data_IF_168654170834
#
_entry.id   IF_168654170834
#
_cell.length_a   1.000
_cell.length_b   1.000
_cell.length_c   1.000
_cell.angle_alpha   90.00
_cell.angle_beta   90.00
_cell.angle_gamma   90.00
#
_symmetry.space_group_name_H-M   'P 1'
#
loop_
_entity.id
_entity.type
_entity.pdbx_description
1 polymer ?
#
# COMPACT_ATOMS: atom_id res chain seq x y z
N UNK A 1 30.10 52.47 7.70
CA UNK A 1 29.24 52.17 7.01
C UNK A 1 29.54 50.28 6.82
N UNK A 2 29.39 49.45 8.17
CA UNK A 2 29.85 48.38 8.56
C UNK A 2 28.61 47.32 8.12
N UNK A 3 28.87 46.69 7.15
CA UNK A 3 27.63 45.22 6.67
C UNK A 3 27.87 44.20 7.77
N UNK A 4 26.87 43.83 8.52
CA UNK A 4 26.28 42.90 9.49
C UNK A 4 26.53 41.86 8.42
N UNK A 5 27.21 40.96 8.22
CA UNK A 5 26.99 39.62 7.45
C UNK A 5 25.87 38.62 8.09
N UNK A 6 24.54 38.84 7.69
CA UNK A 6 23.63 37.37 8.32
C UNK A 6 24.22 36.23 7.98
N UNK A 7 25.56 35.48 7.47
CA UNK A 7 26.07 34.48 7.44
C UNK A 7 25.71 33.20 8.47
N UNK A 8 24.88 33.47 9.50
CA UNK A 8 25.24 32.94 10.83
C UNK A 8 23.90 31.76 11.09
N UNK A 9 22.91 32.62 9.83
CA UNK A 9 21.44 31.89 10.25
C UNK A 9 21.35 30.48 8.90
N UNK A 10 21.76 30.99 7.62
CA UNK A 10 21.76 30.41 6.69
C UNK A 10 22.46 28.68 6.96
N UNK A 11 23.63 28.85 7.73
CA UNK A 11 24.22 27.86 7.73
C UNK A 11 23.75 26.49 8.48
N UNK A 12 23.09 27.37 9.90
CA UNK A 12 22.64 26.50 11.16
C UNK A 12 21.23 26.11 10.46
N UNK A 13 20.28 26.65 9.72
CA UNK A 13 19.18 26.24 8.88
C UNK A 13 19.60 24.68 7.92
N UNK A 14 20.73 25.07 6.99
CA UNK A 14 21.02 23.98 6.54
C UNK A 14 21.01 23.00 6.94
N UNK A 15 22.27 22.99 8.41
CA UNK A 15 22.41 22.04 8.81
C UNK A 15 21.46 21.23 10.01
N UNK A 16 20.20 21.82 10.35
CA UNK A 16 19.21 21.39 10.41
C UNK A 16 18.37 20.44 10.29
N UNK A 17 18.02 20.87 8.62
CA UNK A 17 17.47 20.39 7.21
C UNK A 17 18.39 18.67 6.77
N UNK A 18 19.62 18.71 6.70
CA UNK A 18 20.25 17.65 6.68
C UNK A 18 20.26 16.46 7.32
N UNK A 19 19.92 17.30 8.80
CA UNK A 19 20.13 16.35 9.69
C UNK A 19 18.97 15.08 9.78
N UNK A 20 17.66 16.33 9.50
CA UNK A 20 15.98 15.50 9.70
C UNK A 20 16.52 15.45 8.39
N UNK A 21 16.69 15.07 7.21
CA UNK A 21 16.75 14.36 5.81
C UNK A 21 17.25 13.46 6.54
N UNK A 22 18.65 13.10 6.95
CA UNK A 22 19.17 12.11 7.23
C UNK A 22 18.17 11.25 8.40
N UNK A 23 17.97 11.63 9.52
CA UNK A 23 16.48 11.15 10.27
C UNK A 23 15.53 9.92 9.68
N UNK A 24 14.63 10.95 8.65
CA UNK A 24 13.42 10.55 7.86
C UNK A 24 14.24 9.55 6.80
N UNK A 25 15.59 9.43 5.96
CA UNK A 25 16.27 8.77 5.37
C UNK A 25 16.49 7.04 5.89
N UNK A 26 16.76 7.18 7.41
CA UNK A 26 16.73 6.26 8.03
C UNK A 26 15.53 5.35 8.52
N UNK A 27 14.70 6.32 9.06
CA UNK A 27 13.32 5.94 9.26
C UNK A 27 12.60 5.35 8.33
N UNK A 28 12.72 5.89 7.26
CA UNK A 28 11.98 5.17 5.66
C UNK A 28 12.60 3.84 5.51
N UNK A 29 14.05 3.99 5.76
CA UNK A 29 14.50 2.80 5.39
C UNK A 29 14.54 1.56 6.44
N UNK A 30 14.35 1.77 7.49
CA UNK A 30 14.03 0.89 8.71
C UNK A 30 12.30 0.19 8.40
N UNK A 31 11.57 1.15 7.93
CA UNK A 31 10.31 0.74 7.86
C UNK A 31 10.22 0.07 6.05
N UNK A 32 10.50 0.48 5.50
CA UNK A 32 11.15 -0.71 4.06
C UNK A 32 11.44 -1.88 4.29
N UNK A 33 12.85 -2.31 5.23
CA UNK A 33 12.81 -3.53 5.74
C UNK A 33 11.58 -4.18 6.49
N UNK A 34 11.13 -3.90 7.41
CA UNK A 34 9.61 -3.99 7.16
C UNK A 34 8.61 -4.71 6.99
N UNK A 35 8.79 -3.96 5.69
CA UNK A 35 7.62 -3.86 4.67
C UNK A 35 8.15 -5.21 4.16
N UNK A 36 9.50 -5.52 3.77
CA UNK A 36 10.19 -6.41 2.96
C UNK A 36 9.66 -7.52 3.85
N UNK A 37 10.02 -7.94 5.24
CA UNK A 37 10.02 -9.13 5.93
C UNK A 37 8.92 -9.55 6.03
N UNK A 38 7.66 -8.53 6.04
CA UNK A 38 6.14 -8.56 6.53
C UNK A 38 5.98 -9.22 4.68
N UNK A 39 6.07 -8.69 3.79
CA UNK A 39 5.76 -9.71 2.54
C UNK A 39 6.22 -10.93 2.06
N UNK A 40 7.28 -11.34 3.11
CA UNK A 40 8.05 -12.38 2.83
C UNK A 40 7.05 -13.65 3.80
N UNK A 41 6.85 -13.18 4.92
CA UNK A 41 5.96 -13.81 5.73
C UNK A 41 4.22 -13.96 4.94
N UNK A 42 4.14 -12.87 4.21
CA UNK A 42 2.85 -12.89 3.90
C UNK A 42 3.05 -13.85 2.27
N UNK A 43 3.76 -14.19 1.48
CA UNK A 43 3.90 -15.14 0.85
C UNK A 43 4.09 -16.19 1.14
N UNK A 44 4.56 -16.55 2.59
CA UNK A 44 4.57 -17.94 3.19
C UNK A 44 3.08 -18.44 3.77
N UNK A 45 2.30 -17.30 3.82
CA UNK A 45 1.18 -17.64 4.72
C UNK A 45 -0.32 -17.62 3.56
N UNK A 46 -0.07 -16.80 2.84
CA UNK A 46 -1.67 -16.67 2.29
C UNK A 46 -1.10 -17.21 0.68
N UNK A 47 -2.20 -18.02 0.10
CA UNK A 47 -2.09 -18.53 -1.46
C UNK A 47 -2.00 -17.49 -2.42
N UNK A 48 -1.81 -17.66 -3.70
CA UNK A 48 -2.51 -16.66 -4.70
C UNK A 48 -3.71 -16.17 -5.04
N UNK A 49 -4.82 -17.67 -4.73
CA UNK A 49 -6.01 -17.16 -4.74
C UNK A 49 -6.97 -15.81 -3.71
N UNK A 50 -6.36 -16.20 -2.47
CA UNK A 50 -6.38 -15.38 -1.17
C UNK A 50 -5.99 -14.08 -1.44
N UNK A 51 -4.46 -13.77 -1.99
CA UNK A 51 -4.07 -12.67 -2.36
C UNK A 51 -4.83 -11.73 -3.26
N UNK A 52 -5.53 -12.73 -4.15
CA UNK A 52 -6.29 -12.16 -5.60
C UNK A 52 -7.52 -11.60 -4.71
N UNK A 53 -8.42 -12.35 -3.65
CA UNK A 53 -9.64 -12.20 -3.30
C UNK A 53 -9.32 -10.81 -1.92
N UNK A 54 -7.98 -10.83 -1.86
CA UNK A 54 -7.91 -9.63 -0.86
C UNK A 54 -7.62 -8.03 -1.32
N UNK A 55 -7.08 -8.40 -2.50
CA UNK A 55 -6.82 -7.49 -3.59
C UNK A 55 -8.58 -6.99 -4.15
N UNK A 56 -8.87 -7.91 -4.23
CA UNK A 56 -10.33 -7.57 -4.76
C UNK A 56 -11.86 -6.42 -4.04
N UNK A 57 -11.51 -7.53 -2.77
CA UNK A 57 -11.92 -6.82 -1.45
C UNK A 57 -11.71 -5.34 -1.24
N UNK A 58 -10.47 -5.37 -1.44
CA UNK A 58 -10.18 -4.12 -1.32
C UNK A 58 -9.73 -2.96 -2.38
N UNK A 59 -10.49 -2.91 -3.38
CA UNK A 59 -10.51 -2.09 -4.84
C UNK A 59 -11.55 -1.01 -4.36
N UNK A 60 -10.90 -0.11 -4.50
CA UNK A 60 -11.54 1.22 -4.11
C UNK A 60 -11.99 1.66 -2.77
N UNK A 61 -11.14 0.85 -1.63
CA UNK A 61 -10.96 1.25 -0.49
C UNK A 61 -9.72 2.28 -0.16
N UNK A 62 -9.89 3.00 0.84
CA UNK A 62 -8.71 3.84 1.47
C UNK A 62 -8.39 3.40 2.71
N UNK A 63 -6.83 3.03 2.80
CA UNK A 63 -6.31 2.27 4.01
C UNK A 63 -5.90 3.25 5.08
N UNK A 64 -6.95 3.58 5.95
CA UNK A 64 -5.62 4.18 6.97
C UNK A 64 -5.06 3.65 7.94
N UNK A 65 -3.49 4.33 8.15
CA UNK A 65 -2.80 3.56 9.20
C UNK A 65 -3.21 2.87 10.34
N UNK A 66 -4.54 4.05 10.99
CA UNK A 66 -4.74 3.57 12.52
C UNK A 66 -5.87 1.96 12.35
N UNK A 67 -6.15 1.72 10.72
CA UNK A 67 -7.32 0.44 11.03
C UNK A 67 -6.74 -0.68 9.58
N UNK A 68 -5.74 -0.74 9.33
CA UNK A 68 -4.95 -1.46 8.76
C UNK A 68 -5.08 -2.96 9.36
N UNK A 69 -5.00 -3.10 10.83
CA UNK A 69 -4.87 -3.97 11.43
C UNK A 69 -6.37 -4.76 11.23
N UNK A 70 -7.10 -3.89 10.91
CA UNK A 70 -8.75 -4.51 10.54
C UNK A 70 -8.57 -5.07 8.86
N UNK A 71 -7.88 -5.20 8.66
CA UNK A 71 -8.05 -5.69 7.04
C UNK A 71 -8.77 -7.40 7.01
N UNK A 72 -8.87 -7.95 7.85
CA UNK A 72 -9.86 -9.04 8.30
C UNK A 72 -11.63 -8.50 8.24
N UNK A 73 -11.84 -7.19 8.77
CA UNK A 73 -13.39 -7.35 8.09
C UNK A 73 -13.72 -7.00 6.95
N UNK A 74 -12.81 -6.01 6.13
CA UNK A 74 -13.15 -5.65 4.87
C UNK A 74 -13.02 -7.19 3.88
N UNK A 75 -12.08 -7.90 4.01
CA UNK A 75 -12.10 -9.30 3.44
C UNK A 75 -13.73 -10.34 4.23
N UNK A 76 -14.01 -10.00 5.49
CA UNK A 76 -15.08 -11.29 5.97
C UNK A 76 -16.19 -10.34 5.41
N UNK A 77 -16.25 -9.12 4.71
CA UNK A 77 -17.74 -8.59 4.33
C UNK A 77 -17.32 -9.01 3.08
N UNK A 78 -16.38 -8.45 1.97
CA UNK A 78 -16.31 -8.81 0.91
C UNK A 78 -16.92 -10.73 0.57
N UNK A 79 -16.63 -11.75 1.29
CA UNK A 79 -16.65 -13.28 1.35
C UNK A 79 -18.45 -12.77 2.00
N UNK A 80 -18.84 -12.36 2.49
CA UNK A 80 -20.35 -12.21 3.05
C UNK A 80 -21.21 -11.79 1.79
N UNK A 81 -21.16 -10.64 1.47
CA UNK A 81 -21.72 -9.83 0.56
C UNK A 81 -21.50 -9.49 -0.77
N UNK A 82 -20.56 -10.11 -0.97
CA UNK A 82 -20.03 -10.10 -2.83
C UNK A 82 -19.78 -11.56 -3.22
N UNK A 83 -19.63 -12.60 -2.08
CA UNK A 83 -19.26 -13.91 -2.54
C UNK A 83 -18.12 -14.22 -3.00
N UNK A 84 -16.78 -13.29 -2.53
CA UNK A 84 -15.45 -13.51 -3.41
C UNK A 84 -14.86 -14.78 -2.86
N UNK A 85 -14.96 -15.28 -1.54
CA UNK A 85 -14.33 -17.00 -1.63
C UNK A 85 -14.61 -17.66 -2.17
N UNK A 86 -15.90 -17.70 -2.93
CA UNK A 86 -16.49 -18.56 -4.24
C UNK A 86 -15.84 -18.09 -5.04
N UNK A 87 -16.09 -16.92 -5.55
CA UNK A 87 -15.38 -15.96 -7.09
C UNK A 87 -13.28 -16.45 -6.85
N UNK A 88 -12.57 -16.54 -5.83
CA UNK A 88 -11.67 -16.90 -5.85
C UNK A 88 -11.30 -18.11 -5.39
N UNK A 89 -12.45 -19.49 -5.07
CA UNK A 89 -12.11 -20.77 -4.56
C UNK A 89 -11.45 -21.03 -2.96
N UNK A 90 -11.14 -20.13 -2.58
CA UNK A 90 -10.87 -19.57 -1.26
C UNK A 90 -11.74 -20.39 0.34
N UNK A 91 -11.20 -21.06 1.28
CA UNK A 91 -11.71 -20.94 2.46
C UNK A 91 -12.14 -19.08 2.86
N UNK A 92 -12.93 -18.62 2.81
CA UNK A 92 -13.37 -17.51 3.81
C UNK A 92 -12.80 -17.88 5.05
N UNK A 93 -13.08 -18.40 5.82
CA UNK A 93 -13.17 -18.60 6.68
C UNK A 93 -11.86 -18.79 7.62
N UNK A 94 -10.82 -19.56 6.86
CA UNK A 94 -9.63 -19.92 7.22
C UNK A 94 -8.84 -18.52 6.85
N UNK A 95 -9.14 -18.03 5.39
CA UNK A 95 -8.62 -16.78 5.52
C UNK A 95 -8.52 -15.90 6.47
N UNK A 96 -9.78 -15.56 6.67
CA UNK A 96 -10.34 -14.07 7.62
C UNK A 96 -9.16 -14.76 9.25
N UNK A 97 -9.20 -16.31 9.71
CA UNK A 97 -8.54 -17.05 10.73
C UNK A 97 -6.64 -16.42 10.42
N UNK A 98 -6.19 -16.32 9.62
CA UNK A 98 -5.31 -16.51 9.17
C UNK A 98 -4.89 -14.68 9.52
N UNK A 99 -5.64 -13.53 8.77
CA UNK A 99 -5.53 -12.46 8.66
C UNK A 99 -5.51 -12.31 10.35
N UNK A 100 -6.50 -12.53 11.22
CA UNK A 100 -6.71 -11.99 12.92
C UNK A 100 -5.44 -12.63 13.39
N UNK A 101 -4.76 -13.44 12.87
CA UNK A 101 -3.55 -14.21 13.40
C UNK A 101 -2.18 -13.63 13.18
N UNK A 102 -2.27 -13.12 11.41
CA UNK A 102 -0.97 -12.69 11.23
C UNK A 102 -0.17 -11.75 12.39
N UNK A 103 0.88 -11.06 11.87
CA UNK A 103 1.66 -10.26 12.45
C UNK A 103 1.71 -9.10 11.75
N UNK A 104 1.40 -7.52 12.76
CA UNK A 104 1.40 -6.00 12.40
C UNK A 104 2.48 -6.34 10.86
N UNK A 105 3.19 -6.50 11.26
CA UNK A 105 3.91 -6.01 10.06
C UNK A 105 3.46 -7.07 8.61
N UNK A 106 2.76 -8.02 8.88
CA UNK A 106 2.69 -8.79 7.94
C UNK A 106 1.41 -8.26 6.88
N UNK A 107 0.24 -7.27 7.90
CA UNK A 107 -0.88 -7.19 7.59
C UNK A 107 -0.62 -5.65 6.97
N UNK A 108 0.30 -4.95 7.44
CA UNK A 108 0.97 -3.62 7.37
C UNK A 108 1.88 -4.19 5.42
N UNK A 109 2.26 -5.03 5.22
CA UNK A 109 3.05 -5.37 4.20
C UNK A 109 2.18 -5.86 2.78
N UNK A 110 0.90 -6.23 3.32
CA UNK A 110 -0.04 -6.76 2.37
C UNK A 110 -0.97 -5.40 1.95
N UNK A 111 -1.18 -4.53 2.87
CA UNK A 111 -1.53 -3.44 2.26
C UNK A 111 -1.47 -2.54 1.34
N UNK A 112 0.16 -2.48 1.87
CA UNK A 112 1.19 -1.86 0.90
C UNK A 112 1.10 -2.46 -0.37
N UNK A 113 1.33 -3.48 -0.53
CA UNK A 113 1.62 -4.52 -1.58
C UNK A 113 0.40 -4.37 -2.76
N UNK A 114 -0.90 -4.17 -2.15
CA UNK A 114 -2.32 -4.22 -2.80
C UNK A 114 -2.84 -2.88 -3.20
N UNK A 115 -2.68 -2.23 -2.25
CA UNK A 115 -2.37 -0.34 -2.58
C UNK A 115 -1.55 -0.14 -3.93
N UNK A 116 -0.24 -0.64 -3.80
CA UNK A 116 0.70 -0.55 -5.05
C UNK A 116 0.24 -1.56 -5.84
N UNK A 117 -0.47 -2.77 -6.17
CA UNK A 117 -1.29 -3.43 -7.16
C UNK A 117 -2.16 -1.99 -7.52
N UNK A 118 -3.02 -1.57 -6.99
CA UNK A 118 -4.18 -0.63 -7.84
C UNK A 118 -3.54 0.72 -8.26
N UNK A 119 -2.47 1.04 -8.10
CA UNK A 119 -1.36 2.23 -8.45
C UNK A 119 -1.14 1.64 -9.85
N UNK A 120 -1.20 0.61 -10.00
CA UNK A 120 -0.17 0.32 -11.59
C UNK A 120 -1.04 0.42 -12.82
N UNK A 121 -0.71 0.65 -13.45
CA UNK A 121 -1.38 0.96 -14.80
C UNK A 121 -2.00 -0.34 -15.93
N UNK A 122 -0.57 -1.72 -15.50
CA UNK A 122 -0.48 -2.58 -16.34
C UNK A 122 -0.94 -4.08 -15.41
N UNK A 123 -1.55 -3.87 -14.10
CA UNK A 123 -2.42 -4.78 -13.06
C UNK A 123 -2.31 -6.21 -13.31
N UNK A 124 -0.93 -6.62 -13.52
CA UNK A 124 -1.10 -8.21 -14.65
C UNK A 124 -0.98 -8.81 -12.92
N UNK A 125 -0.94 -8.98 -12.08
CA UNK A 125 -0.44 -9.81 -10.77
C UNK A 125 -0.33 -9.07 -9.37
N UNK A 126 -0.60 -9.77 -8.40
CA UNK A 126 -0.28 -8.96 -7.29
C UNK A 126 0.64 -9.65 -6.70
N UNK A 127 1.10 -10.83 -7.27
CA UNK A 127 2.32 -11.68 -6.69
C UNK A 127 3.87 -10.72 -7.54
N UNK A 128 3.65 -10.36 -8.79
CA UNK A 128 4.47 -9.50 -9.45
C UNK A 128 4.93 -7.95 -8.39
N UNK A 129 3.79 -7.61 -7.97
CA UNK A 129 3.63 -6.22 -6.96
C UNK A 129 4.53 -6.69 -5.80
N UNK A 130 4.39 -8.00 -5.40
CA UNK A 130 5.60 -7.93 -3.79
C UNK A 130 6.64 -8.04 -4.12
N UNK A 131 7.44 -9.37 -5.55
CA UNK A 131 8.58 -8.79 -5.99
C UNK A 131 9.49 -7.67 -6.58
N UNK A 132 8.07 -6.93 -7.25
CA UNK A 132 9.20 -5.73 -7.78
C UNK A 132 9.13 -4.69 -6.16
N UNK A 133 8.42 -4.67 -5.04
CA UNK A 133 8.69 -4.16 -4.32
C UNK A 133 9.87 -4.35 -3.47
N UNK A 134 10.17 -5.82 -3.47
CA UNK A 134 11.55 -6.55 -3.16
C UNK A 134 13.20 -5.82 -3.60
N UNK A 135 12.49 -5.75 -4.89
CA UNK A 135 13.84 -5.23 -6.03
C UNK A 135 14.21 -4.07 -5.92
N UNK A 136 13.49 -3.22 -4.50
CA UNK A 136 13.47 -1.24 -4.77
C UNK A 136 12.91 -0.77 -5.90
N UNK A 137 12.26 -1.46 -6.60
CA UNK A 137 11.67 -0.74 -8.00
C UNK A 137 11.00 0.25 -7.37
N UNK A 138 11.03 1.70 -8.31
CA UNK A 138 10.13 3.14 -7.91
C UNK A 138 8.76 2.50 -7.49
N UNK A 139 7.88 2.64 -6.48
CA UNK A 139 6.82 3.31 -6.46
C UNK A 139 5.70 3.84 -7.11
N UNK A 140 5.11 3.57 -7.67
CA UNK A 140 4.23 4.31 -8.45
C UNK A 140 3.53 5.47 -7.97
N UNK A 141 3.80 6.47 -7.90
CA UNK A 141 3.18 7.46 -6.57
C UNK A 141 1.65 7.91 -8.47
N UNK A 142 1.05 7.28 -8.30
CA UNK A 142 -0.07 7.53 -8.66
C UNK A 142 -0.95 8.67 -8.22
N UNK A 143 -0.51 10.05 -7.79
CA UNK A 143 -1.77 10.92 -7.69
C UNK A 143 -1.07 11.74 -8.29
N UNK A 144 -1.27 11.42 -9.58
CA UNK A 144 -1.51 12.31 -10.73
C UNK A 144 -3.43 12.27 -10.71
N UNK A 145 -3.27 13.75 -10.91
CA UNK A 145 -4.33 13.98 -10.36
C UNK A 145 -5.75 13.88 -11.01
N UNK A 146 -6.64 13.78 -10.49
CA UNK A 146 -7.91 13.56 -10.44
C UNK A 146 -8.44 14.45 -11.66
N UNK A 147 -7.94 14.83 -13.14
CA UNK A 147 -8.43 15.14 -14.19
C UNK A 147 -9.71 14.27 -14.96
N UNK A 148 -10.30 13.44 -14.49
CA UNK A 148 -11.28 12.59 -15.38
C UNK A 148 -11.38 13.47 -16.69
N UNK A 149 -10.97 12.49 -17.94
CA UNK A 149 -11.18 12.68 -18.64
C UNK A 149 -12.29 12.69 -18.93
N UNK A 150 -13.38 14.35 -19.59
CA UNK A 150 -15.12 14.63 -19.62
C UNK A 150 -14.76 13.73 -20.56
N UNK A 151 -15.05 12.38 -20.83
CA UNK A 151 -16.15 11.62 -21.40
C UNK A 151 -17.22 11.48 -21.77
N UNK A 152 -17.54 12.58 -22.64
CA UNK A 152 -19.20 12.46 -22.51
C UNK A 152 -20.17 11.21 -22.39
N UNK A 153 -20.66 11.43 -21.15
CA UNK A 153 -22.16 10.61 -21.20
C UNK A 153 -23.43 10.81 -22.10
N UNK A 154 -23.32 10.52 -23.06
CA UNK A 154 -24.49 10.19 -24.32
C UNK A 154 -25.37 9.22 -23.64
N UNK A 155 -26.61 9.83 -22.65
CA UNK A 155 -27.46 8.79 -22.41
C UNK A 155 -28.15 8.83 -23.96
N UNK A 156 -28.50 7.81 -24.44
CA UNK A 156 -29.00 7.07 -25.64
C UNK A 156 -30.35 6.64 -24.55
N UNK A 157 -31.32 7.74 -24.36
CA UNK A 157 -32.89 7.11 -24.31
C UNK A 157 -33.12 6.46 -25.55
N UNK A 158 -33.66 4.97 -25.98
CA UNK A 158 -34.43 5.05 -26.60
C UNK A 158 -34.79 3.38 -26.15
#
# INVERSE_FOLDING_TARGET
MMKNLNINNESQNNLCDERVQAQVTAELARYHMLLARGRASARATFSENELWLMADALNGTVQLAEFIEYLWHEVSDACHLDDLDRKWEVDGKELVRKLREAETSTIFALADAIEQFWLREDRRSVLDTFDELDLGKPRLCAYHSFERPSAEYEIATR
#
